data_IF_854628722299
#
_entry.id   IF_854628722299
#
_cell.length_a   1.000
_cell.length_b   1.000
_cell.length_c   1.000
_cell.angle_alpha   90.00
_cell.angle_beta   90.00
_cell.angle_gamma   90.00
#
_symmetry.space_group_name_H-M   'P 1'
#
loop_
_entity.id
_entity.type
_entity.pdbx_description
1 polymer ?
#
# COMPACT_ATOMS: atom_id res chain seq x y z
N UNK A 1 64.40 23.51 -32.22
CA UNK A 1 64.29 24.30 -33.80
C UNK A 1 62.71 25.43 -33.44
N UNK A 2 63.40 26.61 -33.28
CA UNK A 2 62.06 27.63 -34.14
C UNK A 2 61.14 27.59 -34.12
N UNK A 3 59.96 28.52 -33.52
CA UNK A 3 60.04 29.69 -33.82
C UNK A 3 58.35 29.79 -34.78
N UNK A 4 56.89 30.32 -34.59
CA UNK A 4 57.03 31.70 -34.42
C UNK A 4 55.71 32.14 -34.34
N UNK A 5 54.83 32.98 -33.73
CA UNK A 5 53.63 33.75 -33.80
C UNK A 5 53.32 34.48 -34.68
N UNK A 6 52.31 34.86 -35.26
CA UNK A 6 51.51 36.31 -36.46
C UNK A 6 50.02 36.41 -36.17
N UNK A 7 49.01 36.98 -35.48
CA UNK A 7 49.02 38.79 -35.78
C UNK A 7 47.90 38.73 -36.70
N UNK A 8 46.68 39.22 -36.68
CA UNK A 8 46.15 40.36 -36.48
C UNK A 8 45.80 41.13 -37.70
N UNK A 9 44.84 41.43 -38.11
CA UNK A 9 44.00 42.44 -38.48
C UNK A 9 42.24 42.62 -38.74
N UNK A 10 42.04 44.03 -37.98
CA UNK A 10 40.63 44.38 -38.37
C UNK A 10 40.23 45.23 -38.77
N UNK A 11 38.75 45.82 -39.59
CA UNK A 11 38.35 46.98 -39.84
C UNK A 11 37.29 47.29 -39.75
N UNK A 12 37.14 48.16 -39.04
CA UNK A 12 35.84 49.15 -38.91
C UNK A 12 34.72 49.41 -39.62
N UNK A 13 33.82 50.61 -39.32
CA UNK A 13 33.24 51.98 -39.87
C UNK A 13 31.93 51.30 -41.01
N UNK A 14 30.56 52.43 -40.68
CA UNK A 14 30.79 53.47 -40.76
C UNK A 14 28.93 53.43 -40.67
N UNK A 15 28.31 54.30 -39.97
CA UNK A 15 27.26 54.77 -39.61
C UNK A 15 26.78 55.48 -40.83
N UNK A 16 25.51 56.34 -40.40
CA UNK A 16 24.54 57.55 -41.31
C UNK A 16 23.38 56.92 -41.84
N UNK A 17 22.34 57.28 -41.84
CA UNK A 17 21.60 58.72 -40.38
C UNK A 17 20.45 58.59 -40.72
N UNK A 18 19.79 59.65 -39.96
CA UNK A 18 18.73 59.86 -39.58
C UNK A 18 17.50 60.81 -39.89
N UNK A 19 16.06 60.10 -39.68
CA UNK A 19 14.91 61.09 -39.82
C UNK A 19 14.24 60.87 -40.00
N UNK A 20 12.74 60.68 -39.17
CA UNK A 20 12.09 61.36 -37.99
C UNK A 20 10.41 61.90 -38.15
N UNK A 21 10.25 61.66 -36.79
CA UNK A 21 8.59 61.96 -36.47
C UNK A 21 6.70 61.38 -37.05
N UNK A 22 6.15 61.00 -36.26
CA UNK A 22 5.24 60.90 -36.49
C UNK A 22 4.10 60.32 -35.18
N UNK A 23 3.52 61.29 -34.63
CA UNK A 23 2.72 61.08 -33.03
C UNK A 23 1.55 59.94 -33.35
N UNK A 24 1.22 58.65 -32.44
CA UNK A 24 0.23 58.67 -31.75
C UNK A 24 0.12 58.12 -30.74
N UNK A 25 -0.65 58.45 -29.97
CA UNK A 25 -0.51 58.42 -28.60
C UNK A 25 -1.60 57.20 -28.11
N UNK A 26 -1.28 56.10 -27.66
CA UNK A 26 -2.65 55.25 -26.74
C UNK A 26 -1.39 54.48 -25.43
N UNK A 27 -1.97 55.10 -24.54
CA UNK A 27 -1.57 54.43 -23.32
C UNK A 27 -2.49 52.86 -22.94
N UNK A 28 -1.87 51.99 -23.16
CA UNK A 28 -2.45 50.71 -22.36
C UNK A 28 -1.52 50.11 -21.67
N UNK A 29 -1.94 50.10 -20.16
CA UNK A 29 -1.20 49.52 -19.33
C UNK A 29 -0.71 47.41 -19.48
N UNK A 30 0.61 47.59 -19.75
CA UNK A 30 0.87 46.05 -19.75
C UNK A 30 0.63 45.35 -18.53
N UNK A 31 -0.65 44.88 -18.23
CA UNK A 31 -0.28 43.67 -17.15
C UNK A 31 0.27 42.40 -17.56
N UNK A 32 1.55 42.06 -16.77
CA UNK A 32 2.07 40.48 -17.09
C UNK A 32 0.89 39.13 -17.20
N UNK A 33 0.40 39.13 -18.76
CA UNK A 33 -0.25 38.04 -18.94
C UNK A 33 -0.16 36.80 -17.91
N UNK A 34 -0.39 36.18 -17.09
CA UNK A 34 -0.49 35.26 -16.97
C UNK A 34 -0.63 33.96 -17.51
N UNK A 35 0.88 33.45 -17.37
CA UNK A 35 1.06 31.82 -18.10
C UNK A 35 0.42 30.98 -17.66
N UNK A 36 -1.23 30.96 -18.11
CA UNK A 36 -1.64 29.24 -18.11
C UNK A 36 -1.35 28.39 -18.45
N UNK A 37 -0.43 27.33 -17.92
CA UNK A 37 0.03 26.26 -17.81
C UNK A 37 -1.00 25.73 -18.58
N UNK A 38 -0.97 25.52 -20.04
CA UNK A 38 -1.86 24.63 -20.53
C UNK A 38 -0.98 22.94 -20.18
N UNK A 39 -1.76 22.48 -19.28
CA UNK A 39 -2.01 20.85 -19.56
C UNK A 39 -2.17 20.69 -20.85
N UNK A 40 -1.11 20.15 -21.35
CA UNK A 40 -1.70 19.39 -22.97
C UNK A 40 -2.31 17.63 -22.14
N UNK A 41 -3.87 18.12 -22.21
CA UNK A 41 -4.62 16.28 -21.70
C UNK A 41 -3.74 15.27 -22.74
N UNK A 42 -2.77 14.71 -22.62
CA UNK A 42 -2.45 13.58 -23.45
C UNK A 42 -4.00 12.98 -23.51
N UNK A 43 -3.84 11.67 -24.33
CA UNK A 43 -5.17 10.69 -24.10
C UNK A 43 -4.55 9.65 -23.09
N UNK A 44 -4.37 9.84 -22.08
CA UNK A 44 -4.04 9.07 -20.54
C UNK A 44 -5.04 7.91 -20.45
N UNK A 45 -5.11 7.21 -21.79
CA UNK A 45 -5.93 5.59 -21.85
C UNK A 45 -7.10 5.83 -20.84
N UNK A 46 -8.24 4.76 -21.25
CA UNK A 46 -9.27 4.45 -20.50
C UNK A 46 -8.78 4.37 -19.10
N UNK A 47 -9.21 4.67 -17.63
CA UNK A 47 -9.52 4.28 -16.02
C UNK A 47 -10.44 2.81 -15.92
N UNK A 48 -9.80 2.18 -15.11
CA UNK A 48 -10.60 1.32 -14.73
C UNK A 48 -11.67 1.96 -13.34
N UNK A 49 -11.09 2.90 -13.14
CA UNK A 49 -11.88 3.27 -11.48
C UNK A 49 -13.43 3.39 -11.64
N UNK A 50 -13.88 3.67 -13.08
CA UNK A 50 -15.56 3.08 -12.87
C UNK A 50 -16.14 1.65 -12.50
N UNK A 51 -15.24 0.47 -12.76
CA UNK A 51 -15.30 -0.90 -12.36
C UNK A 51 -14.79 -0.98 -10.94
N UNK A 52 -13.82 -0.46 -10.17
CA UNK A 52 -13.17 -0.30 -8.92
C UNK A 52 -14.27 0.38 -8.22
N UNK A 53 -15.04 1.38 -8.27
CA UNK A 53 -16.92 1.90 -7.73
C UNK A 53 -17.81 1.25 -8.20
N UNK A 54 -17.42 0.03 -8.51
CA UNK A 54 -18.65 -0.95 -8.46
C UNK A 54 -19.32 -1.54 -7.33
N UNK A 55 -20.59 -1.61 -7.01
CA UNK A 55 -21.01 -2.50 -5.31
C UNK A 55 -20.76 -3.54 -5.47
N UNK A 56 -20.15 -4.21 -5.80
CA UNK A 56 -19.88 -6.18 -5.46
C UNK A 56 -18.85 -6.46 -4.55
N UNK A 57 -19.85 -6.65 -3.17
CA UNK A 57 -18.69 -7.53 -2.18
C UNK A 57 -19.28 -8.42 -2.26
N UNK A 58 -18.73 -9.58 -2.30
CA UNK A 58 -18.81 -11.15 -1.85
C UNK A 58 -17.92 -11.79 -0.88
N UNK A 59 -18.75 -12.17 0.58
CA UNK A 59 -18.36 -12.80 1.61
C UNK A 59 -17.10 -11.54 2.01
N UNK A 60 -17.34 -10.07 2.14
CA UNK A 60 -16.21 -9.61 2.32
C UNK A 60 -16.34 -9.61 4.21
N UNK A 61 -15.29 -9.57 4.49
CA UNK A 61 -14.57 -9.82 5.97
C UNK A 61 -14.96 -8.39 6.41
N UNK A 62 -15.90 -8.73 7.67
CA UNK A 62 -15.62 -7.55 9.16
C UNK A 62 -15.13 -8.06 10.17
N UNK A 63 -14.06 -7.05 10.67
CA UNK A 63 -13.04 -7.16 11.32
C UNK A 63 -14.04 -6.50 12.86
N UNK A 64 -14.81 -5.96 12.96
CA UNK A 64 -15.85 -5.81 14.21
C UNK A 64 -17.58 -6.34 14.34
N UNK A 65 -18.28 -6.47 15.29
CA UNK A 65 -19.51 -6.57 15.27
C UNK A 65 -20.31 -5.17 14.80
N UNK A 66 -19.63 -3.93 14.96
CA UNK A 66 -20.23 -2.71 14.91
C UNK A 66 -19.01 -1.88 13.70
N UNK A 67 -19.75 -0.92 13.00
CA UNK A 67 -19.06 0.24 11.52
C UNK A 67 -18.48 1.05 13.20
N UNK A 68 -17.13 0.91 12.10
CA UNK A 68 -15.99 2.25 13.26
C UNK A 68 -14.73 2.25 12.03
N UNK A 69 -13.83 3.01 12.45
CA UNK A 69 -12.76 3.52 11.72
C UNK A 69 -12.21 2.48 12.63
N UNK A 70 -10.63 1.85 12.17
CA UNK A 70 -9.92 0.68 12.98
C UNK A 70 -8.87 1.44 13.39
N UNK A 71 -7.85 1.95 12.26
CA UNK A 71 -6.24 2.66 12.09
C UNK A 71 -6.49 3.10 11.34
N UNK A 72 -5.48 4.31 11.40
CA UNK A 72 -4.72 5.37 10.35
C UNK A 72 -3.55 5.62 9.95
N UNK A 73 -2.93 5.41 9.15
CA UNK A 73 -1.38 6.30 9.50
C UNK A 73 -0.84 6.69 7.98
N UNK A 74 0.27 7.46 7.86
CA UNK A 74 0.59 7.69 6.57
C UNK A 74 1.60 6.52 6.53
N UNK A 75 1.21 5.90 4.91
CA UNK A 75 2.44 4.70 4.57
C UNK A 75 3.69 5.50 4.08
N UNK A 76 3.98 6.16 3.13
CA UNK A 76 5.20 6.65 2.58
C UNK A 76 4.93 8.23 1.85
N UNK A 77 5.58 8.47 1.70
CA UNK A 77 5.33 9.74 1.29
C UNK A 77 6.10 10.13 -0.19
N UNK A 78 5.76 10.45 -1.45
CA UNK A 78 5.75 11.16 -2.47
C UNK A 78 6.04 10.23 -3.72
N UNK A 79 5.96 9.13 -3.27
CA UNK A 79 6.42 7.96 -4.47
C UNK A 79 5.06 7.12 -5.39
N UNK A 80 3.97 8.12 -5.30
CA UNK A 80 2.64 8.03 -6.23
C UNK A 80 3.10 9.50 -7.30
N UNK A 81 2.91 8.80 -8.76
CA UNK A 81 2.85 9.82 -9.94
C UNK A 81 4.28 10.78 -9.43
N UNK A 82 5.19 9.31 -9.97
CA UNK A 82 6.75 10.04 -10.29
C UNK A 82 6.98 10.06 -12.03
N UNK A 83 7.16 11.19 -12.34
CA UNK A 83 7.00 11.09 -13.99
C UNK A 83 8.49 10.15 -14.46
N UNK A 84 8.61 10.03 -15.52
CA UNK A 84 9.56 9.07 -15.88
C UNK A 84 9.82 7.49 -15.13
N UNK A 85 8.70 7.30 -13.79
CA UNK A 85 9.04 6.17 -13.25
C UNK A 85 8.40 4.48 -14.11
N UNK A 86 7.69 4.74 -15.45
CA UNK A 86 7.58 3.67 -16.10
C UNK A 86 8.40 3.55 -17.37
N UNK A 87 9.70 4.60 -17.45
CA UNK A 87 9.98 4.66 -18.72
C UNK A 87 10.75 2.84 -19.41
N UNK A 88 10.94 3.08 -20.16
CA UNK A 88 11.75 2.04 -20.59
C UNK A 88 12.25 1.98 -20.25
N UNK A 89 13.46 3.05 -20.70
CA UNK A 89 14.95 2.65 -20.00
C UNK A 89 15.23 2.79 -18.19
N UNK A 90 15.52 1.86 -18.06
CA UNK A 90 15.50 1.26 -16.44
C UNK A 90 16.44 2.42 -15.93
N UNK A 91 16.96 2.62 -16.41
CA UNK A 91 18.37 3.95 -16.03
C UNK A 91 17.81 5.34 -15.59
N UNK A 92 16.68 5.29 -17.18
CA UNK A 92 16.13 6.81 -16.49
C UNK A 92 15.32 6.65 -15.90
N UNK A 93 14.49 5.07 -15.61
CA UNK A 93 13.33 5.45 -14.39
C UNK A 93 14.26 5.39 -12.95
N UNK A 94 14.91 4.42 -12.72
CA UNK A 94 15.63 4.40 -11.82
C UNK A 94 16.08 6.18 -11.33
N UNK A 95 16.71 6.74 -11.90
CA UNK A 95 17.08 7.81 -11.82
C UNK A 95 16.02 8.51 -11.02
N UNK A 96 14.63 8.74 -11.76
CA UNK A 96 13.89 9.23 -11.24
C UNK A 96 12.63 9.06 -10.01
N UNK A 97 12.95 7.56 -9.47
CA UNK A 97 12.50 7.05 -8.89
C UNK A 97 13.29 7.05 -7.23
N UNK A 98 14.59 7.41 -7.39
CA UNK A 98 15.75 7.83 -6.96
C UNK A 98 15.93 8.99 -5.99
N UNK A 99 15.62 10.15 -7.40
CA UNK A 99 15.44 11.41 -7.43
C UNK A 99 14.23 11.55 -5.97
N UNK A 100 13.17 11.45 -6.39
CA UNK A 100 11.66 10.97 -5.68
C UNK A 100 12.08 10.72 -4.37
N UNK A 101 13.36 9.88 -3.77
CA UNK A 101 13.09 9.26 -3.01
C UNK A 101 12.59 7.82 -2.55
N UNK A 102 12.29 7.61 -3.92
CA UNK A 102 11.85 5.82 -3.82
C UNK A 102 12.87 4.82 -3.94
N UNK A 103 13.01 3.91 -3.67
CA UNK A 103 13.97 2.45 -3.89
C UNK A 103 13.95 1.59 -4.88
N UNK A 104 15.16 1.02 -5.48
CA UNK A 104 15.65 0.43 -6.65
C UNK A 104 16.04 -0.81 -6.26
N UNK A 105 15.33 -1.71 -6.29
CA UNK A 105 15.95 -3.45 -6.31
C UNK A 105 17.08 -3.20 -7.38
N UNK A 106 18.11 -4.31 -6.87
CA UNK A 106 18.73 -4.87 -7.88
C UNK A 106 18.54 -6.34 -7.93
N UNK A 107 17.53 -7.19 -9.48
CA UNK A 107 17.11 -8.40 -9.38
C UNK A 107 18.45 -8.86 -9.90
N UNK A 108 18.46 -10.23 -8.66
CA UNK A 108 19.62 -11.08 -9.13
C UNK A 108 19.18 -12.48 -9.82
N UNK A 109 17.76 -12.92 -9.16
CA UNK A 109 17.37 -14.23 -9.85
C UNK A 109 16.18 -14.08 -10.65
N UNK A 110 16.05 -14.47 -11.45
CA UNK A 110 14.20 -14.04 -12.02
C UNK A 110 13.69 -15.20 -12.85
N UNK A 111 13.05 -15.52 -13.35
CA UNK A 111 12.70 -17.09 -14.29
C UNK A 111 12.02 -16.22 -15.27
N UNK A 112 11.72 -14.49 -15.25
CA UNK A 112 10.74 -14.21 -16.64
C UNK A 112 11.73 -12.74 -16.87
N UNK A 113 11.70 -12.14 -17.94
CA UNK A 113 12.20 -10.79 -17.76
C UNK A 113 12.21 -10.13 -16.44
N UNK A 114 12.75 -9.37 -16.30
CA UNK A 114 11.86 -8.33 -14.96
C UNK A 114 11.44 -7.26 -15.54
N UNK A 115 10.40 -6.69 -15.02
CA UNK A 115 9.71 -5.28 -14.93
C UNK A 115 9.66 -4.41 -14.19
N UNK A 116 9.37 -3.44 -14.39
CA UNK A 116 9.27 -2.14 -13.49
C UNK A 116 8.96 -2.50 -11.82
N UNK A 117 7.96 -3.38 -12.04
CA UNK A 117 7.57 -3.82 -10.33
C UNK A 117 8.63 -4.58 -10.13
N UNK A 118 9.20 -5.14 -10.53
CA UNK A 118 10.50 -5.80 -9.74
C UNK A 118 11.61 -5.32 -9.28
N UNK A 119 11.11 -3.85 -9.44
CA UNK A 119 12.98 -3.16 -9.19
C UNK A 119 11.90 -2.00 -8.11
N UNK A 120 10.96 -1.64 -8.75
CA UNK A 120 10.46 -0.46 -7.60
C UNK A 120 8.61 -0.41 -7.28
N UNK A 121 8.21 0.02 -6.28
CA UNK A 121 7.12 0.24 -5.89
C UNK A 121 6.10 1.67 -6.42
N UNK A 122 6.96 2.46 -7.00
CA UNK A 122 6.42 3.94 -7.49
C UNK A 122 6.22 4.17 -8.70
N UNK A 123 4.96 4.44 -8.53
CA UNK A 123 3.52 4.73 -9.84
C UNK A 123 3.89 5.61 -10.93
N UNK A 124 4.28 5.79 -12.05
CA UNK A 124 3.99 6.63 -12.63
C UNK A 124 2.68 7.25 -12.79
N UNK A 125 2.85 8.63 -13.25
CA UNK A 125 1.20 9.48 -13.90
C UNK A 125 0.23 8.93 -14.35
N UNK A 126 0.46 8.25 -15.18
CA UNK A 126 -0.41 7.25 -16.50
C UNK A 126 -0.84 5.92 -15.39
N UNK A 127 -0.01 4.99 -14.67
CA UNK A 127 -0.50 4.32 -14.04
C UNK A 127 -1.55 4.94 -12.68
N UNK A 128 -1.02 5.57 -12.07
CA UNK A 128 -2.42 6.35 -11.55
C UNK A 128 -3.09 6.81 -12.03
N UNK A 129 -3.26 7.27 -12.74
CA UNK A 129 -4.59 7.75 -13.74
C UNK A 129 -5.52 6.25 -14.28
N UNK A 130 -4.77 5.36 -14.88
CA UNK A 130 -5.23 4.55 -14.75
C UNK A 130 -6.16 3.58 -14.32
N UNK A 131 -5.57 3.87 -12.60
CA UNK A 131 -6.19 2.96 -11.63
C UNK A 131 -7.10 3.86 -10.89
N UNK A 132 -7.34 5.63 -10.76
CA UNK A 132 -7.90 6.15 -9.74
C UNK A 132 -9.03 7.22 -10.84
N UNK A 133 -8.48 7.40 -11.79
CA UNK A 133 -9.26 8.27 -13.09
C UNK A 133 -8.93 10.27 -12.49
N UNK A 134 -7.90 10.12 -11.95
CA UNK A 134 -6.90 11.08 -11.41
C UNK A 134 -6.02 11.64 -11.56
N UNK A 135 -5.59 12.63 -12.07
CA UNK A 135 -4.22 12.92 -11.81
C UNK A 135 -3.70 13.70 -10.57
N UNK A 136 -2.20 12.84 -10.74
CA UNK A 136 -1.55 13.39 -9.49
C UNK A 136 0.26 13.40 -9.73
N UNK A 137 0.97 14.06 -8.91
CA UNK A 137 2.40 13.81 -9.34
C UNK A 137 2.87 13.78 -7.73
N UNK A 138 3.84 13.04 -7.10
CA UNK A 138 4.33 12.67 -6.18
C UNK A 138 3.79 12.70 -4.96
N UNK A 139 2.65 11.84 -4.66
CA UNK A 139 1.64 12.40 -3.80
C UNK A 139 1.95 11.25 -2.26
N UNK A 140 1.24 11.53 -1.69
CA UNK A 140 2.04 10.39 -0.44
C UNK A 140 0.44 9.35 -0.39
N UNK A 141 0.80 8.55 0.58
CA UNK A 141 -0.41 7.56 0.76
C UNK A 141 -0.79 7.67 2.10
N UNK A 142 -1.54 7.70 2.55
CA UNK A 142 -2.55 7.50 3.71
C UNK A 142 -3.01 6.65 3.96
N UNK A 143 -2.90 5.45 4.39
CA UNK A 143 -4.44 4.32 4.76
C UNK A 143 -5.26 4.53 6.26
N UNK A 144 -6.56 3.99 5.66
CA UNK A 144 -7.28 3.61 7.03
C UNK A 144 -8.26 3.13 6.45
N UNK A 145 -8.59 2.23 8.34
CA UNK A 145 -8.93 0.58 8.18
C UNK A 145 -10.40 0.89 8.57
N UNK A 146 -11.32 0.31 8.29
CA UNK A 146 -12.67 0.24 8.66
C UNK A 146 -13.39 -1.09 8.69
N UNK A 147 -14.17 -1.07 10.18
CA UNK A 147 -14.15 -2.45 10.77
C UNK A 147 -15.55 -3.42 9.54
N UNK A 148 -16.18 -2.53 8.57
CA UNK A 148 -16.87 -3.22 7.89
C UNK A 148 -16.49 -2.64 6.52
N UNK A 149 -16.85 -3.38 5.12
CA UNK A 149 -16.01 -3.36 3.85
C UNK A 149 -17.34 -1.98 3.92
N UNK A 150 -16.20 -1.33 2.56
CA UNK A 150 -16.93 0.13 1.95
C UNK A 150 -18.10 -0.33 1.35
N UNK A 151 -18.82 0.38 0.90
CA UNK A 151 -19.59 0.40 -0.45
C UNK A 151 -18.65 1.44 -1.21
N UNK A 152 -18.16 0.72 -2.52
CA UNK A 152 -17.08 1.54 -3.49
C UNK A 152 -17.71 2.62 -4.15
N UNK A 153 -19.21 2.56 -4.59
CA UNK A 153 -19.52 3.85 -5.25
C UNK A 153 -19.38 4.81 -4.46
N UNK A 154 -19.48 4.96 -2.79
CA UNK A 154 -19.80 5.88 -1.87
C UNK A 154 -18.17 6.09 -1.33
N UNK A 155 -17.30 5.88 -1.82
CA UNK A 155 -15.91 5.87 -1.40
C UNK A 155 -15.61 7.26 -2.60
N UNK A 156 -14.91 8.34 -2.38
CA UNK A 156 -14.04 9.52 -2.46
C UNK A 156 -13.42 10.40 -1.94
N UNK A 157 -12.42 10.65 -1.96
CA UNK A 157 -11.49 11.74 -1.81
C UNK A 157 -12.10 13.03 -0.68
N UNK A 158 -13.14 13.60 -1.01
CA UNK A 158 -14.23 14.36 -0.48
C UNK A 158 -15.11 14.15 0.47
N UNK A 159 -14.96 12.79 0.96
CA UNK A 159 -15.22 12.42 2.08
C UNK A 159 -14.62 12.13 3.33
N UNK A 160 -13.04 12.73 3.11
CA UNK A 160 -12.48 12.81 4.56
C UNK A 160 -11.91 13.99 4.83
N UNK A 161 -11.56 14.41 5.74
CA UNK A 161 -10.57 15.42 6.29
C UNK A 161 -9.98 15.09 7.13
N UNK A 162 -8.06 15.76 6.38
CA UNK A 162 -7.10 15.00 7.01
C UNK A 162 -6.55 15.87 8.47
N UNK A 163 -6.30 15.47 9.89
CA UNK A 163 -5.59 16.73 10.20
C UNK A 163 -4.13 16.55 10.30
N UNK A 164 -3.27 17.49 10.25
CA UNK A 164 -1.94 17.04 10.20
C UNK A 164 -1.51 17.50 11.63
N UNK A 165 -0.41 16.87 12.10
CA UNK A 165 0.18 17.30 13.58
C UNK A 165 0.48 18.67 13.71
N UNK A 166 0.63 19.37 12.86
CA UNK A 166 0.42 21.59 12.84
C UNK A 166 -0.82 22.01 13.07
N UNK A 167 -1.90 21.11 13.27
CA UNK A 167 -3.43 21.55 12.83
C UNK A 167 -4.10 21.77 11.31
N UNK A 168 -2.69 21.61 10.71
CA UNK A 168 -3.96 22.20 9.10
C UNK A 168 -4.68 20.82 8.93
N UNK A 169 -5.36 21.08 8.40
CA UNK A 169 -6.28 20.10 7.77
C UNK A 169 -6.23 20.42 6.06
N UNK A 170 -6.34 18.86 5.39
CA UNK A 170 -6.22 18.84 4.19
C UNK A 170 -6.80 18.26 3.41
N UNK A 171 -7.20 17.82 2.19
CA UNK A 171 -8.61 17.22 1.99
C UNK A 171 -7.49 16.31 0.82
N UNK A 172 -8.09 14.93 0.70
CA UNK A 172 -7.52 13.93 -0.45
C UNK A 172 -7.67 14.01 -1.67
N UNK A 173 -6.85 14.13 -2.75
CA UNK A 173 -6.93 14.05 -3.93
C UNK A 173 -7.99 12.81 -4.39
N UNK A 174 -7.64 11.93 -3.93
CA UNK A 174 -8.25 10.40 -4.30
C UNK A 174 -8.41 9.80 -2.48
N UNK A 175 -9.51 8.68 -3.35
CA UNK A 175 -9.87 7.64 -2.47
C UNK A 175 -10.43 6.43 -2.95
N UNK A 176 -9.47 5.28 -2.83
CA UNK A 176 -9.64 3.68 -3.60
C UNK A 176 -9.68 2.48 -2.55
N UNK A 177 -9.64 1.28 -3.25
CA UNK A 177 -9.32 0.48 -2.58
C UNK A 177 -8.38 -0.39 -2.99
N UNK A 178 -7.61 -0.39 -4.25
CA UNK A 178 -7.04 -1.07 -4.77
C UNK A 178 -5.56 -1.12 -3.73
N UNK A 179 -4.72 -2.01 -3.19
CA UNK A 179 -4.48 -2.86 -3.69
C UNK A 179 -5.62 -4.24 -3.34
N UNK A 180 -6.27 -3.89 -2.41
CA UNK A 180 -7.35 -4.29 -1.72
C UNK A 180 -8.97 -4.94 -2.83
N UNK A 181 -8.83 -5.26 -3.65
CA UNK A 181 -9.56 -5.33 -5.23
C UNK A 181 -10.89 -6.66 -4.77
N UNK A 182 -10.23 -7.56 -4.45
CA UNK A 182 -11.11 -8.88 -4.34
C UNK A 182 -12.17 -8.25 -3.86
N UNK A 183 -13.20 -9.08 -4.07
CA UNK A 183 -14.55 -8.84 -3.59
C UNK A 183 -15.10 -9.48 -1.93
N UNK A 184 -14.40 -10.36 -1.88
CA UNK A 184 -14.43 -10.76 -0.10
C UNK A 184 -13.49 -10.03 0.30
N UNK A 185 -13.02 -8.66 0.53
CA UNK A 185 -11.95 -7.37 1.04
C UNK A 185 -13.47 -6.54 1.18
N UNK A 186 -11.99 -4.74 0.97
CA UNK A 186 -12.73 -3.75 1.00
C UNK A 186 -12.66 -3.19 2.25
N UNK A 187 -11.99 -3.60 3.48
CA UNK A 187 -12.00 -3.16 4.59
C UNK A 187 -10.54 -1.89 4.57
N UNK A 188 -9.51 -1.96 3.62
CA UNK A 188 -9.04 -0.60 3.46
C UNK A 188 -8.62 0.48 2.36
N UNK A 189 -8.63 1.36 2.35
CA UNK A 189 -8.87 2.75 2.11
C UNK A 189 -8.14 3.58 1.93
N UNK A 190 -7.43 3.43 0.64
CA UNK A 190 -6.12 3.94 0.05
C UNK A 190 -6.26 5.18 0.07
N UNK A 191 -5.90 6.38 0.70
CA UNK A 191 -5.93 7.87 0.46
C UNK A 191 -4.75 8.61 -0.17
N UNK A 192 -5.22 9.65 -0.81
CA UNK A 192 -4.06 9.86 -2.10
C UNK A 192 -4.08 11.51 -2.02
N UNK A 193 -2.54 12.35 -1.43
CA UNK A 193 -2.83 13.66 -1.61
C UNK A 193 -1.43 14.17 -0.81
N UNK A 194 -1.45 15.33 -0.03
CA UNK A 194 0.10 15.62 0.17
C UNK A 194 -0.55 15.92 1.77
N UNK A 195 0.11 14.44 2.67
CA UNK A 195 -0.20 14.24 3.88
C UNK A 195 0.88 14.48 5.16
N UNK A 196 1.89 14.57 4.42
CA UNK A 196 3.43 13.82 5.35
C UNK A 196 5.00 14.79 4.91
N UNK A 197 5.72 14.60 5.41
CA UNK A 197 6.89 14.61 4.74
C UNK A 197 8.42 13.71 5.46
N UNK A 198 9.39 13.18 5.28
CA UNK A 198 10.16 12.43 5.43
C UNK A 198 10.99 12.60 7.08
N UNK A 199 10.62 13.50 7.71
CA UNK A 199 11.39 13.81 8.54
C UNK A 199 10.90 12.89 9.74
N UNK A 200 11.94 12.93 10.56
CA UNK A 200 11.21 12.14 12.01
C UNK A 200 10.44 13.34 12.94
N UNK A 201 9.30 12.46 13.77
CA UNK A 201 8.54 13.21 14.53
C UNK A 201 9.38 14.09 15.72
N UNK A 202 10.63 13.92 16.34
CA UNK A 202 11.31 14.82 16.70
C UNK A 202 12.48 15.77 16.24
N UNK A 203 12.00 15.83 14.95
CA UNK A 203 12.48 17.45 13.78
C UNK A 203 10.80 18.07 13.97
N UNK A 204 11.65 19.74 14.05
CA UNK A 204 10.11 20.49 14.25
C UNK A 204 9.39 20.63 12.95
N UNK A 205 10.13 20.15 11.59
CA UNK A 205 9.97 20.27 10.53
C UNK A 205 8.81 19.17 9.89
N UNK A 206 8.82 18.17 11.10
CA UNK A 206 8.01 16.84 10.57
C UNK A 206 6.56 17.38 10.36
N UNK A 207 5.64 16.52 9.35
CA UNK A 207 4.31 16.95 8.88
C UNK A 207 3.96 15.35 8.70
N UNK A 208 3.04 15.29 9.25
CA UNK A 208 2.18 13.79 9.23
C UNK A 208 0.96 13.46 9.95
N UNK A 209 0.18 12.91 8.88
CA UNK A 209 -1.28 12.52 9.63
C UNK A 209 -1.43 12.31 11.24
N UNK A 210 -2.01 13.19 12.50
CA UNK A 210 -2.92 12.48 13.23
C UNK A 210 -4.45 12.60 13.45
N UNK A 211 -5.41 12.88 12.70
CA UNK A 211 -6.55 12.27 12.77
C UNK A 211 -7.05 12.54 11.20
N UNK A 212 -8.22 11.68 11.02
CA UNK A 212 -8.95 11.46 10.06
C UNK A 212 -10.52 11.52 10.13
N UNK A 213 -11.30 12.42 10.02
CA UNK A 213 -12.59 12.24 10.29
C UNK A 213 -13.65 12.12 8.84
N UNK A 214 -14.64 11.22 9.01
CA UNK A 214 -15.49 11.11 7.54
C UNK A 214 -16.59 12.31 7.63
N UNK A 215 -16.47 13.23 6.81
CA UNK A 215 -17.41 14.24 6.73
C UNK A 215 -18.17 13.78 5.35
N UNK A 216 -19.64 14.46 5.20
CA UNK A 216 -20.82 14.55 4.47
C UNK A 216 -20.05 15.10 3.33
N UNK A 217 -20.40 14.57 2.36
CA UNK A 217 -20.43 15.52 0.84
C UNK A 217 -21.61 15.13 -0.29
N UNK A 218 -21.60 14.87 -1.27
CA UNK A 218 -22.61 14.84 -2.34
C UNK A 218 -22.90 13.11 -2.15
N UNK A 219 -21.88 12.16 -1.94
CA UNK A 219 -22.07 10.92 -2.16
C UNK A 219 -21.39 10.24 -1.08
N UNK A 220 -22.02 10.18 0.50
CA UNK A 220 -21.60 9.89 1.54
C UNK A 220 -21.32 8.37 1.76
N UNK A 221 -19.80 8.61 2.30
CA UNK A 221 -19.15 7.06 2.81
C UNK A 221 -20.14 6.09 3.54
N UNK A 222 -20.38 5.12 2.61
CA UNK A 222 -21.11 3.73 3.64
C UNK A 222 -20.53 2.45 4.04
N UNK A 223 -20.36 2.29 4.78
CA UNK A 223 -19.95 0.50 5.42
C UNK A 223 -21.48 -0.28 5.01
N UNK A 224 -20.40 -1.90 4.94
CA UNK A 224 -21.78 -2.57 4.81
C UNK A 224 -21.61 -3.50 5.51
N UNK A 225 -22.67 -3.68 6.49
CA UNK A 225 -22.93 -5.10 7.47
C UNK A 225 -23.37 -6.14 7.16
N UNK A 226 -23.65 -6.67 8.40
CA UNK A 226 -24.46 -8.54 8.24
C UNK A 226 -25.68 -8.11 7.18
N UNK A 227 -26.20 -8.86 6.34
CA UNK A 227 -27.30 -9.31 5.51
C UNK A 227 -27.35 -7.71 4.48
N UNK A 228 -26.05 -7.27 4.56
CA UNK A 228 -26.29 -5.89 3.23
C UNK A 228 -26.52 -5.19 3.62
N UNK A 229 -27.12 -4.47 4.97
CA UNK A 229 -27.52 -3.58 5.66
C UNK A 229 -26.56 -2.66 5.49
N UNK A 230 -26.90 -1.07 4.97
CA UNK A 230 -25.75 -0.25 4.92
C UNK A 230 -25.53 0.91 6.07
N UNK A 231 -24.60 1.04 6.50
CA UNK A 231 -24.34 2.28 7.51
C UNK A 231 -23.44 3.37 7.36
N UNK A 232 -23.51 4.75 7.52
CA UNK A 232 -23.02 5.54 6.99
C UNK A 232 -21.65 5.76 8.00
N UNK A 233 -20.71 6.19 7.75
CA UNK A 233 -19.54 6.48 8.21
C UNK A 233 -19.62 8.33 8.49
N UNK A 234 -20.46 8.60 8.31
CA UNK A 234 -20.59 10.25 8.46
C UNK A 234 -19.78 10.68 9.77
N UNK A 235 -19.33 11.04 10.22
CA UNK A 235 -19.20 11.29 11.66
C UNK A 235 -17.81 10.53 12.28
N UNK A 236 -17.58 9.76 11.71
CA UNK A 236 -16.57 8.65 12.24
C UNK A 236 -15.46 9.19 12.35
N UNK A 237 -14.62 9.09 13.33
CA UNK A 237 -12.86 9.45 13.45
C UNK A 237 -12.23 8.69 14.15
N UNK A 238 -10.44 8.58 13.43
CA UNK A 238 -9.77 8.22 14.34
C UNK A 238 -8.36 8.79 14.54
N UNK A 239 -7.36 8.71 15.13
CA UNK A 239 -6.62 9.38 15.78
C UNK A 239 -4.92 8.34 15.38
N UNK A 240 -4.12 9.28 15.35
CA UNK A 240 -2.72 8.54 14.86
C UNK A 240 -1.53 9.16 15.94
N UNK A 241 -0.76 9.33 16.08
CA UNK A 241 0.49 9.85 16.75
C UNK A 241 1.99 9.09 16.40
N UNK A 242 1.71 8.77 15.10
CA UNK A 242 3.06 8.20 14.79
C UNK A 242 3.67 8.04 13.15
N UNK A 243 4.82 8.43 13.01
CA UNK A 243 5.29 8.52 11.54
C UNK A 243 5.92 7.69 11.29
N UNK A 244 5.79 6.85 9.86
CA UNK A 244 7.01 5.53 9.72
C UNK A 244 8.27 6.31 9.49
N UNK A 245 8.44 7.19 9.52
CA UNK A 245 10.00 8.11 9.44
C UNK A 245 10.88 7.94 10.97
N UNK A 246 10.44 8.10 11.71
CA UNK A 246 10.59 7.87 12.85
C UNK A 246 11.90 7.15 13.34
N UNK A 247 13.12 7.36 14.04
CA UNK A 247 14.21 6.95 14.38
C UNK A 247 13.90 5.35 15.25
N UNK A 248 14.87 4.43 14.42
CA UNK A 248 14.85 3.15 14.87
C UNK A 248 15.54 2.18 15.86
N UNK A 249 15.20 2.99 17.31
CA UNK A 249 15.44 1.90 18.00
C UNK A 249 16.04 0.57 18.57
N UNK A 250 16.75 0.19 19.28
CA UNK A 250 17.09 -1.27 19.74
C UNK A 250 16.27 -2.13 19.55
N UNK A 251 15.19 -1.77 20.43
CA UNK A 251 14.26 -2.00 20.77
C UNK A 251 12.58 -2.11 19.95
N UNK A 252 12.53 -3.69 18.70
CA UNK A 252 12.03 -3.76 17.44
C UNK A 252 10.72 -3.51 18.20
N UNK A 253 9.76 -3.48 19.63
CA UNK A 253 8.52 -3.08 19.78
C UNK A 253 8.16 -1.61 19.62
N UNK A 254 8.71 -0.98 19.69
CA UNK A 254 9.26 0.66 19.52
C UNK A 254 8.78 1.27 18.03
N UNK A 255 9.22 0.48 16.62
CA UNK A 255 9.40 0.63 15.41
C UNK A 255 7.70 1.13 15.09
N UNK A 256 8.12 2.20 13.99
CA UNK A 256 6.84 2.78 14.01
C UNK A 256 5.91 2.19 12.28
N UNK A 257 6.70 1.36 11.45
CA UNK A 257 6.41 0.74 10.30
C UNK A 257 4.86 -0.20 10.48
N UNK A 258 5.04 -0.78 9.11
CA UNK A 258 3.84 -1.51 8.43
C UNK A 258 2.86 -2.45 10.12
N UNK A 259 2.35 -2.90 10.52
CA UNK A 259 1.70 -3.67 11.66
C UNK A 259 0.14 -4.47 11.06
N UNK A 260 0.07 -5.29 12.09
CA UNK A 260 -1.18 -6.39 12.04
C UNK A 260 -2.15 -5.68 13.08
N UNK A 261 -3.40 -5.09 12.66
CA UNK A 261 -4.19 -4.15 13.28
C UNK A 261 -5.48 -5.27 13.31
N UNK A 262 -5.77 -6.43 13.08
CA UNK A 262 -6.75 -7.73 13.29
C UNK A 262 -6.65 -9.15 12.87
N UNK A 263 -6.64 -9.69 13.18
CA UNK A 263 -6.37 -11.33 12.55
C UNK A 263 -7.93 -12.03 13.00
N UNK A 264 -8.31 -12.98 11.81
CA UNK A 264 -9.42 -13.84 12.28
C UNK A 264 -9.19 -14.87 11.25
N UNK A 265 -9.76 -16.24 11.75
CA UNK A 265 -10.07 -17.45 11.75
C UNK A 265 -10.92 -17.95 11.24
N UNK A 266 -10.98 -18.48 10.28
CA UNK A 266 -11.89 -19.01 9.26
C UNK A 266 -12.06 -20.12 8.84
N UNK A 267 -13.33 -20.86 8.57
CA UNK A 267 -12.74 -22.25 7.59
C UNK A 267 -12.39 -21.72 6.17
N UNK A 268 -11.96 -22.26 5.39
CA UNK A 268 -11.40 -22.14 4.19
C UNK A 268 -12.79 -21.73 3.39
N UNK A 269 -12.36 -21.11 2.57
CA UNK A 269 -13.72 -20.60 1.28
C UNK A 269 -12.77 -19.36 0.28
N UNK A 270 -13.29 -20.26 -1.01
CA UNK A 270 -13.21 -19.24 -2.32
C UNK A 270 -14.20 -18.10 -2.55
N UNK A 271 -15.14 -17.80 -1.52
CA UNK A 271 -16.27 -16.84 -1.69
C UNK A 271 -15.10 -15.70 -1.95
N UNK A 272 -15.63 -14.95 -2.88
CA UNK A 272 -15.06 -13.65 -3.43
C UNK A 272 -13.24 -13.20 -3.44
N UNK A 273 -12.89 -14.38 -3.39
CA UNK A 273 -11.40 -15.05 -3.68
C UNK A 273 -11.54 -14.30 -5.05
N UNK A 274 -12.15 -13.23 -5.85
CA UNK A 274 -11.69 -12.60 -7.04
C UNK A 274 -11.97 -11.53 -7.06
N UNK A 275 -11.54 -10.94 -8.78
CA UNK A 275 -11.53 -9.09 -8.36
C UNK A 275 -11.97 -8.64 -9.63
N UNK A 276 -12.41 -6.92 -10.36
CA UNK A 276 -12.15 -7.32 -11.61
C UNK A 276 -11.59 -7.40 -12.67
N UNK A 277 -11.89 -7.97 -13.82
CA UNK A 277 -11.33 -8.51 -14.83
C UNK A 277 -9.93 -7.72 -14.82
N UNK A 278 -9.55 -6.35 -15.54
CA UNK A 278 -8.24 -5.80 -15.82
C UNK A 278 -7.52 -6.17 -14.82
N UNK A 279 -7.75 -6.43 -12.96
CA UNK A 279 -6.91 -6.79 -12.16
C UNK A 279 -6.35 -8.04 -12.16
N UNK A 280 -7.21 -8.71 -12.32
CA UNK A 280 -6.90 -10.64 -12.35
C UNK A 280 -5.70 -11.28 -13.27
N UNK A 281 -5.21 -10.98 -13.72
CA UNK A 281 -4.14 -11.22 -15.53
C UNK A 281 -2.70 -11.43 -14.38
N UNK A 282 -2.44 -12.37 -13.98
CA UNK A 282 -0.94 -12.98 -13.45
C UNK A 282 -1.21 -12.50 -12.04
N UNK A 283 -1.85 -11.93 -11.12
CA UNK A 283 -2.17 -12.09 -9.63
C UNK A 283 -3.24 -13.34 -9.16
N UNK A 284 -4.11 -13.56 -10.22
CA UNK A 284 -5.54 -14.47 -9.37
C UNK A 284 -5.17 -15.90 -10.22
N UNK A 285 -5.60 -17.01 -9.71
CA UNK A 285 -6.03 -17.06 -8.31
C UNK A 285 -4.98 -17.55 -7.80
N UNK A 286 -5.08 -17.09 -6.08
CA UNK A 286 -3.86 -16.51 -5.25
C UNK A 286 -4.57 -17.42 -3.71
N UNK A 287 -5.34 -17.66 -3.80
CA UNK A 287 -6.41 -18.29 -2.47
C UNK A 287 -5.88 -19.80 -2.17
N UNK A 288 -5.89 -19.92 -0.80
CA UNK A 288 -5.27 -21.23 -0.38
C UNK A 288 -5.81 -22.44 -0.71
N UNK A 289 -6.70 -22.39 -1.26
CA UNK A 289 -7.51 -23.73 -2.03
C UNK A 289 -6.22 -23.74 -2.95
N UNK A 290 -6.29 -22.66 -4.30
CA UNK A 290 -5.56 -22.75 -5.19
C UNK A 290 -3.90 -22.89 -5.09
N UNK A 291 -3.25 -22.58 -4.28
CA UNK A 291 -2.41 -22.61 -4.04
C UNK A 291 -1.46 -23.90 -3.48
N UNK A 292 -2.58 -24.57 -1.90
CA UNK A 292 -2.42 -25.69 -1.35
C UNK A 292 -3.27 -27.13 -1.91
N UNK A 293 -4.37 -26.75 -1.98
CA UNK A 293 -5.66 -27.52 -2.65
C UNK A 293 -6.65 -27.96 -1.42
N UNK A 294 -7.68 -28.31 -1.61
CA UNK A 294 -8.68 -28.56 -0.49
C UNK A 294 -8.94 -29.12 0.43
N UNK A 295 -7.73 -30.43 0.39
CA UNK A 295 -7.43 -31.37 1.34
C UNK A 295 -5.86 -30.39 2.40
N UNK A 296 -5.65 -29.38 1.78
CA UNK A 296 -4.55 -28.78 2.69
C UNK A 296 -5.00 -27.19 2.96
N UNK A 297 -5.88 -26.83 2.67
CA UNK A 297 -6.48 -25.90 2.81
C UNK A 297 -8.11 -26.02 3.24
N UNK A 298 -8.44 -26.21 4.72
CA UNK A 298 -9.51 -26.44 5.64
C UNK A 298 -9.31 -25.23 6.47
N UNK A 299 -8.67 -24.42 7.18
CA UNK A 299 -8.76 -23.06 7.86
C UNK A 299 -7.61 -22.10 7.03
N UNK A 300 -8.55 -21.09 7.15
CA UNK A 300 -8.16 -19.62 6.92
C UNK A 300 -7.69 -18.44 8.28
N UNK A 301 -6.45 -18.61 8.33
CA UNK A 301 -6.26 -17.07 9.34
C UNK A 301 -5.94 -15.70 8.88
N UNK A 302 -6.70 -15.09 8.27
CA UNK A 302 -6.70 -13.69 7.28
C UNK A 302 -6.21 -12.25 8.30
N UNK A 303 -4.95 -11.97 8.21
CA UNK A 303 -4.95 -10.61 8.47
C UNK A 303 -5.23 -9.71 8.44
N UNK A 304 -5.47 -8.49 8.95
CA UNK A 304 -5.71 -7.17 8.64
C UNK A 304 -4.42 -6.61 8.90
N UNK A 305 -3.96 -5.71 8.00
CA UNK A 305 -2.61 -4.73 7.98
C UNK A 305 -3.15 -3.16 7.72
N UNK A 306 -1.85 -2.89 8.76
CA UNK A 306 -2.22 -1.08 8.48
C UNK A 306 -0.72 -0.39 8.01
N UNK A 307 -0.39 0.47 7.12
CA UNK A 307 0.67 0.99 6.84
C UNK A 307 1.24 0.28 5.38
N UNK A 308 0.49 -0.10 4.66
CA UNK A 308 1.03 -0.80 3.54
C UNK A 308 1.18 -2.07 3.03
N UNK A 309 1.18 -2.41 1.96
CA UNK A 309 1.39 -4.24 1.85
C UNK A 309 2.44 -4.12 2.50
N UNK A 310 2.60 -5.70 2.84
CA UNK A 310 3.69 -6.07 3.72
C UNK A 310 4.48 -6.82 2.98
N UNK A 311 5.48 -6.54 2.42
CA UNK A 311 6.66 -7.05 1.93
C UNK A 311 8.07 -7.28 2.71
N UNK A 312 9.22 -8.06 2.41
CA UNK A 312 10.47 -7.93 3.32
C UNK A 312 11.18 -6.94 3.26
N UNK A 313 10.96 -5.92 2.48
CA UNK A 313 12.12 -4.85 1.54
C UNK A 313 11.40 -3.52 1.57
N UNK A 314 10.30 -3.53 1.00
CA UNK A 314 9.46 -2.60 0.80
C UNK A 314 9.46 -2.60 -0.49
N UNK A 315 9.87 -3.80 -1.63
CA UNK A 315 9.67 -3.75 -3.01
C UNK A 315 9.04 -5.25 -3.60
N UNK A 316 10.39 -6.41 -3.19
CA UNK A 316 9.64 -7.55 -3.43
C UNK A 316 8.54 -8.38 -2.47
N UNK A 317 8.09 -9.21 -3.24
CA UNK A 317 6.68 -9.75 -2.82
C UNK A 317 7.21 -10.50 -1.80
N UNK A 318 6.25 -10.80 -1.04
CA UNK A 318 6.26 -11.95 -0.28
C UNK A 318 6.19 -13.58 -0.36
N UNK A 319 6.99 -14.24 -0.23
CA UNK A 319 6.67 -15.72 -0.87
C UNK A 319 5.98 -16.67 -0.33
N UNK A 320 5.00 -17.31 -0.94
CA UNK A 320 3.96 -18.81 -0.05
C UNK A 320 4.65 -19.47 1.00
N UNK A 321 6.43 -19.56 0.81
CA UNK A 321 7.10 -20.23 1.63
C UNK A 321 7.51 -19.32 3.20
N UNK A 322 6.91 -17.63 3.20
CA UNK A 322 8.09 -16.99 4.18
C UNK A 322 7.08 -17.00 5.75
N UNK A 323 6.41 -17.39 5.63
CA UNK A 323 5.34 -17.75 7.31
C UNK A 323 6.66 -17.71 8.44
N UNK A 324 7.58 -18.74 8.22
CA UNK A 324 8.69 -18.74 9.23
C UNK A 324 9.55 -17.36 9.46
N UNK A 325 9.42 -16.83 8.20
CA UNK A 325 10.73 -15.36 8.06
C UNK A 325 9.67 -14.78 9.11
N UNK A 326 8.57 -14.13 9.01
CA UNK A 326 7.80 -13.02 9.60
C UNK A 326 6.69 -13.28 10.47
N UNK A 327 5.98 -14.34 10.45
CA UNK A 327 5.31 -14.70 11.48
C UNK A 327 5.25 -15.99 12.42
N UNK A 328 4.44 -15.96 13.54
CA UNK A 328 4.29 -16.87 14.49
C UNK A 328 3.02 -16.78 14.96
N UNK A 329 1.78 -18.08 14.63
CA UNK A 329 0.79 -18.73 15.44
C UNK A 329 0.80 -18.84 16.60
N UNK A 330 0.18 -18.60 18.02
CA UNK A 330 0.17 -19.55 19.02
C UNK A 330 -0.92 -19.67 19.23
N UNK A 331 -1.25 -20.97 19.71
CA UNK A 331 -2.14 -21.68 20.47
C UNK A 331 -1.98 -21.78 22.08
N UNK A 332 -3.29 -21.90 22.79
CA UNK A 332 -3.16 -21.65 24.18
C UNK A 332 -3.93 -22.87 24.65
N UNK A 333 -3.48 -24.08 24.77
CA UNK A 333 -3.90 -25.20 25.75
C UNK A 333 -5.49 -25.25 26.73
N UNK A 334 -5.84 -25.75 27.14
CA UNK A 334 -6.84 -25.98 28.33
C UNK A 334 -5.95 -25.47 29.95
N UNK A 335 -4.51 -26.07 29.85
CA UNK A 335 -4.03 -25.74 31.42
C UNK A 335 -3.51 -24.73 30.85
N UNK A 336 -3.40 -23.67 30.02
CA UNK A 336 -2.53 -22.55 29.57
C UNK A 336 -1.24 -22.44 29.04
N UNK A 337 -1.27 -23.69 28.33
CA UNK A 337 0.02 -23.99 28.32
C UNK A 337 0.16 -23.22 26.53
N UNK A 338 1.15 -22.76 25.94
CA UNK A 338 1.16 -21.68 24.97
C UNK A 338 2.04 -22.40 23.96
N UNK A 339 1.70 -23.28 23.16
CA UNK A 339 2.44 -23.84 22.09
C UNK A 339 2.29 -23.14 20.74
N UNK A 340 3.79 -22.31 20.20
CA UNK A 340 4.09 -21.55 19.23
C UNK A 340 4.05 -22.18 18.06
N UNK A 341 3.28 -22.37 16.56
CA UNK A 341 3.47 -22.98 15.28
C UNK A 341 4.30 -22.27 15.12
N UNK A 342 5.82 -22.97 14.79
CA UNK A 342 6.76 -22.44 13.82
C UNK A 342 6.98 -22.34 12.65
N UNK A 343 7.62 -23.31 12.38
CA UNK A 343 7.41 -24.27 11.34
C UNK A 343 6.13 -24.12 10.46
N UNK A 344 6.39 -24.17 9.11
CA UNK A 344 5.06 -24.93 8.35
C UNK A 344 5.59 -26.08 8.02
N UNK A 345 4.85 -27.12 7.76
CA UNK A 345 4.97 -28.10 7.04
C UNK A 345 4.69 -29.71 7.67
N UNK A 346 4.98 -29.18 9.41
CA UNK A 346 5.10 -29.63 10.74
C UNK A 346 3.42 -30.25 11.47
N UNK A 347 2.97 -31.01 11.81
CA UNK A 347 1.78 -31.34 12.61
C UNK A 347 2.33 -31.22 14.08
N UNK A 348 2.02 -29.91 14.69
CA UNK A 348 1.36 -30.10 16.11
C UNK A 348 0.24 -30.54 16.75
N UNK A 349 0.18 -30.76 17.89
CA UNK A 349 -0.36 -30.91 18.87
C UNK A 349 -1.11 -30.13 19.86
N UNK A 350 -1.90 -29.73 19.71
CA UNK A 350 -3.01 -28.90 20.63
C UNK A 350 -4.45 -29.58 21.64
N UNK A 351 -4.15 -29.73 22.84
CA UNK A 351 -4.77 -30.69 23.83
C UNK A 351 -5.00 -32.17 22.89
N UNK A 352 -3.82 -32.56 22.56
CA UNK A 352 -3.81 -33.40 21.83
C UNK A 352 -4.76 -33.50 20.39
N UNK A 353 -5.20 -32.89 19.99
CA UNK A 353 -5.34 -32.57 18.48
C UNK A 353 -4.35 -32.08 17.49
N UNK A 354 -4.06 -32.67 16.26
CA UNK A 354 -3.55 -32.40 15.31
C UNK A 354 -3.96 -30.74 14.90
N UNK A 355 -2.96 -29.91 14.05
CA UNK A 355 -3.06 -29.02 13.21
C UNK A 355 -1.67 -28.74 12.52
N UNK A 356 -1.61 -28.64 11.58
CA UNK A 356 -0.45 -27.93 10.37
C UNK A 356 -0.30 -26.73 9.87
N UNK A 357 0.06 -26.21 9.89
CA UNK A 357 0.58 -24.51 9.13
C UNK A 357 0.86 -25.02 7.39
N UNK A 358 0.34 -24.50 6.47
CA UNK A 358 1.07 -24.98 5.44
C UNK A 358 2.11 -23.94 4.55
N UNK A 359 1.34 -23.09 4.63
CA UNK A 359 2.01 -21.60 4.05
C UNK A 359 1.25 -19.92 3.91
N UNK A 360 1.57 -19.16 3.50
CA UNK A 360 0.82 -18.28 3.17
C UNK A 360 -0.01 -18.44 1.69
N UNK A 361 -1.02 -17.31 1.97
CA UNK A 361 -1.54 -17.48 0.56
C UNK A 361 -2.35 -15.64 0.24
N UNK A 362 -3.08 -15.24 -0.81
CA UNK A 362 -3.48 -14.37 -0.55
C UNK A 362 -2.24 -13.17 -0.42
N UNK A 363 -1.06 -13.49 -2.23
CA UNK A 363 0.03 -13.02 -2.56
C UNK A 363 -0.31 -12.92 -4.03
N UNK A 364 -0.02 -13.77 -4.65
CA UNK A 364 0.06 -14.28 -5.70
C UNK A 364 -0.16 -15.30 -6.28
N UNK A 365 -0.55 -15.61 -7.59
CA UNK A 365 -0.59 -17.00 -8.38
C UNK A 365 1.07 -17.94 -7.65
N UNK A 366 0.05 -19.01 -7.61
CA UNK A 366 0.99 -20.59 -7.16
C UNK A 366 2.46 -20.60 -8.33
N UNK A 367 3.67 -20.93 -8.40
CA UNK A 367 4.59 -20.99 -8.86
C UNK A 367 5.33 -22.39 -8.71
N UNK A 368 5.83 -22.82 -9.22
CA UNK A 368 7.17 -24.35 -8.60
C UNK A 368 7.92 -23.44 -7.97
N UNK A 369 8.78 -22.43 -8.20
CA UNK A 369 9.78 -21.38 -7.53
C UNK A 369 9.71 -19.75 -7.62
N UNK A 370 9.74 -19.47 -6.61
CA UNK A 370 9.52 -18.12 -5.97
C UNK A 370 11.10 -17.58 -6.41
N UNK A 371 11.86 -16.19 -7.06
CA UNK A 371 12.56 -15.62 -7.35
C UNK A 371 12.18 -14.33 -6.76
N UNK A 372 13.22 -13.48 -7.04
CA UNK A 372 12.97 -11.78 -6.96
C UNK A 372 12.00 -11.03 -8.00
N UNK A 373 11.38 -12.27 -8.96
CA UNK A 373 10.31 -10.92 -9.87
C UNK A 373 8.69 -12.03 -9.64
N UNK A 374 9.13 -12.73 -8.59
CA UNK A 374 7.28 -13.36 -8.23
C UNK A 374 6.86 -11.70 -7.72
N UNK A 375 6.00 -11.43 -8.51
CA UNK A 375 4.40 -10.45 -7.96
C UNK A 375 3.64 -11.34 -7.46
N UNK A 376 3.29 -10.32 -6.28
CA UNK A 376 2.37 -10.72 -5.49
C UNK A 376 1.65 -8.86 -5.74
N UNK A 377 0.37 -9.02 -5.31
CA UNK A 377 -0.84 -8.07 -5.64
C UNK A 377 -1.05 -7.19 -4.85
N UNK A 378 0.14 -7.01 -3.50
CA UNK A 378 0.36 -6.29 -3.05
C UNK A 378 -0.95 -6.23 -1.73
N UNK A 379 -1.40 -6.98 -1.70
CA UNK A 379 -2.39 -7.24 -0.72
C UNK A 379 -2.36 -6.53 0.85
N UNK A 380 -3.30 -6.07 1.16
CA UNK A 380 -3.57 -5.61 2.65
C UNK A 380 -4.01 -6.03 3.96
N UNK A 381 -4.55 -7.73 3.31
CA UNK A 381 -5.13 -9.17 3.96
C UNK A 381 -4.49 -10.37 3.23
N UNK A 382 -3.53 -10.64 4.45
CA UNK A 382 -2.56 -12.07 3.68
C UNK A 382 -3.14 -13.20 4.68
N UNK A 383 -3.26 -14.50 4.05
CA UNK A 383 -3.85 -15.44 4.54
C UNK A 383 -2.63 -16.42 5.01
N UNK A 384 -3.12 -17.09 6.66
CA UNK A 384 -2.13 -18.42 6.50
C UNK A 384 -2.67 -19.94 6.55
N UNK A 385 -2.46 -20.78 5.47
CA UNK A 385 -3.49 -21.93 5.39
C UNK A 385 -2.97 -22.69 6.49
N UNK A 386 -4.13 -23.45 7.20
CA UNK A 386 -4.21 -24.51 8.15
C UNK A 386 -4.85 -26.07 7.63
N UNK A 387 -4.75 -26.77 8.05
CA UNK A 387 -5.34 -28.61 7.91
C UNK A 387 -5.16 -29.14 9.24
N UNK A 388 -6.04 -29.74 9.50
CA UNK A 388 -5.99 -30.55 10.86
C UNK A 388 -7.65 -30.19 11.62
N UNK A 389 -7.65 -30.25 12.73
CA UNK A 389 -8.73 -30.76 13.56
C UNK A 389 -8.89 -28.99 13.92
N UNK A 390 -10.38 -28.87 13.31
CA UNK A 390 -11.31 -27.79 13.88
C UNK A 390 -11.04 -27.28 15.67
N UNK A 391 -10.93 -28.45 16.29
CA UNK A 391 -10.59 -28.11 18.22
C UNK A 391 -9.60 -27.62 18.10
N UNK A 392 -8.26 -27.91 18.04
CA UNK A 392 -7.23 -27.33 17.79
C UNK A 392 -6.98 -26.29 16.92
N UNK A 393 -7.58 -25.61 15.92
CA UNK A 393 -8.12 -24.62 15.32
C UNK A 393 -8.26 -23.56 16.00
N UNK A 394 -9.80 -23.89 16.43
CA UNK A 394 -10.11 -22.85 17.99
C UNK A 394 -9.56 -22.66 19.17
N UNK A 395 -8.12 -23.13 19.09
CA UNK A 395 -7.10 -23.40 20.09
C UNK A 395 -6.23 -21.81 19.89
N UNK A 396 -5.85 -21.75 18.65
CA UNK A 396 -5.10 -20.84 18.19
C UNK A 396 -5.49 -19.00 18.32
N UNK A 397 -4.54 -18.87 19.14
CA UNK A 397 -5.49 -17.61 20.14
C UNK A 397 -4.98 -15.90 19.25
N UNK A 398 -3.25 -16.30 19.20
CA UNK A 398 -2.53 -15.07 18.67
C UNK A 398 -1.91 -15.19 17.59
N UNK A 399 -1.59 -13.83 16.85
CA UNK A 399 -0.67 -13.65 15.54
C UNK A 399 0.30 -12.91 15.91
N UNK A 400 1.50 -13.65 15.81
CA UNK A 400 2.82 -12.67 16.18
C UNK A 400 3.14 -12.18 15.00
N UNK A 401 4.18 -11.08 15.13
CA UNK A 401 5.22 -10.72 14.17
C UNK A 401 5.84 -10.59 15.21
N UNK A 402 7.17 -11.33 15.39
CA UNK A 402 8.24 -11.53 15.74
C UNK A 402 9.41 -10.46 15.72
N UNK A 403 9.61 -9.75 14.10
CA UNK A 403 10.47 -8.59 13.80
C UNK A 403 11.71 -8.74 13.67
N UNK A 404 12.62 -9.09 14.74
CA UNK A 404 13.98 -9.66 14.46
C UNK A 404 14.41 -10.62 16.07
N UNK A 405 15.39 -11.66 15.17
CA UNK A 405 16.36 -12.44 15.73
C UNK A 405 15.88 -14.17 15.90
N UNK A 406 16.23 -15.17 15.90
CA UNK A 406 15.92 -16.03 15.90
C UNK A 406 15.34 -16.66 14.22
N UNK A 407 15.96 -15.72 13.77
CA UNK A 407 15.69 -16.44 11.79
C UNK A 407 14.45 -15.31 11.37
N UNK A 408 13.80 -14.46 12.23
CA UNK A 408 12.82 -13.67 11.78
C UNK A 408 13.63 -12.25 11.28
N UNK A 409 13.05 -11.73 10.57
CA UNK A 409 13.04 -10.85 10.05
C UNK A 409 11.96 -9.75 9.74
N UNK A 410 11.77 -8.34 9.75
CA UNK A 410 11.13 -7.62 10.05
C UNK A 410 10.08 -7.48 8.39
N UNK A 411 9.14 -6.64 8.62
CA UNK A 411 8.29 -6.31 7.19
C UNK A 411 8.51 -4.68 6.63
N UNK A 412 8.72 -4.57 5.31
CA UNK A 412 8.31 -3.17 5.25
C UNK A 412 6.89 -2.91 4.73
N UNK A 413 6.50 -1.24 3.95
CA UNK A 413 5.69 -1.02 2.99
C UNK A 413 6.71 -0.43 1.73
N UNK A 414 5.59 0.18 0.86
CA UNK A 414 6.21 0.19 -0.06
C UNK A 414 7.17 1.40 -0.11
N UNK A 415 7.27 2.29 1.11
CA UNK A 415 8.17 3.00 1.13
C UNK A 415 9.45 3.17 1.60
N UNK A 416 9.74 1.51 1.93
CA UNK A 416 11.02 0.45 2.56
C UNK A 416 11.87 0.75 1.24
N UNK A 417 13.14 0.19 2.20
CA UNK A 417 14.63 0.93 1.82
C UNK A 417 14.63 -0.02 0.49
N UNK A 418 14.32 -0.89 0.30
CA UNK A 418 14.72 -2.24 -0.89
C UNK A 418 16.01 -2.78 -0.36
N UNK A 419 16.58 -3.13 -1.03
CA UNK A 419 17.57 -4.23 -1.01
C UNK A 419 18.78 -3.56 -1.44
N UNK A 420 19.21 -2.24 -2.38
CA UNK A 420 19.64 -1.38 -2.56
C UNK A 420 19.15 0.22 -2.52
N UNK A 421 19.37 0.10 -0.88
CA UNK A 421 18.69 1.80 -0.47
C UNK A 421 20.15 3.30 -0.65
N UNK A 422 19.20 3.89 -1.63
CA UNK A 422 20.12 5.46 -1.22
C UNK A 422 20.78 6.07 -0.41
N UNK A 423 21.96 6.29 -0.43
CA UNK A 423 22.57 6.85 0.85
C UNK A 423 21.85 8.31 1.36
N UNK A 424 21.59 8.88 1.86
CA UNK A 424 21.00 10.27 2.70
C UNK A 424 19.87 10.05 2.47
N UNK A 425 18.71 9.11 1.73
CA UNK A 425 17.49 8.62 1.91
C UNK A 425 16.84 8.41 2.97
N UNK A 426 15.86 9.11 3.72
CA UNK A 426 15.13 8.49 4.70
C UNK A 426 14.03 7.13 4.39
N UNK A 427 14.16 6.18 4.37
CA UNK A 427 12.82 5.33 3.98
C UNK A 427 12.02 5.34 5.00
N UNK A 428 10.63 4.09 5.00
CA UNK A 428 10.02 4.05 6.30
C UNK A 428 10.52 2.74 7.02
N UNK A 429 10.06 2.77 8.20
CA UNK A 429 10.53 2.15 9.43
C UNK A 429 9.93 0.55 9.31
N UNK A 430 10.85 -0.69 10.20
CA UNK A 430 10.60 -1.78 9.57
C UNK A 430 9.38 -2.15 10.39
N UNK A 431 8.33 -3.20 10.40
CA UNK A 431 7.62 -3.31 11.07
C UNK A 431 7.64 -3.98 12.56
N UNK A 432 7.17 -3.23 13.51
CA UNK A 432 7.49 -3.78 15.11
C UNK A 432 7.47 -5.48 15.64
N UNK A 433 7.76 -5.64 16.48
CA UNK A 433 7.46 -6.54 17.56
C UNK A 433 6.15 -6.29 18.01
N UNK A 434 5.09 -7.37 17.53
CA UNK A 434 3.80 -7.25 18.41
C UNK A 434 2.94 -8.53 17.72
N UNK A 435 2.30 -8.20 18.68
CA UNK A 435 0.53 -9.47 18.66
C UNK A 435 -0.18 -8.79 18.41
N UNK A 436 -1.12 -9.62 18.15
CA UNK A 436 -2.76 -9.46 17.98
C UNK A 436 -3.55 -10.54 18.43
N UNK A 437 -4.78 -10.47 19.18
CA UNK A 437 -5.51 -11.50 19.18
C UNK A 437 -6.46 -12.15 18.22
N UNK A 438 -6.59 -13.41 17.99
CA UNK A 438 -7.25 -13.90 16.56
C UNK A 438 -8.82 -13.88 16.81
N UNK A 439 -9.22 -13.27 15.92
CA UNK A 439 -11.22 -13.05 16.07
C UNK A 439 -11.66 -14.51 16.00
N UNK A 440 -12.61 -15.34 16.66
CA UNK A 440 -13.08 -16.73 16.22
C UNK A 440 -14.08 -16.65 15.22
N UNK A 441 -13.82 -16.56 14.37
CA UNK A 441 -14.81 -17.13 12.92
C UNK A 441 -15.11 -18.20 12.43
N UNK A 442 -15.41 -19.29 13.06
CA UNK A 442 -15.07 -20.29 12.66
C UNK A 442 -15.94 -21.10 12.64
N UNK A 443 -17.20 -20.51 13.39
CA UNK A 443 -18.65 -20.63 13.46
C UNK A 443 -19.23 -19.57 12.31
N UNK A 444 -19.33 -18.39 12.48
CA UNK A 444 -19.71 -17.31 12.01
C UNK A 444 -18.18 -16.46 11.60
N UNK A 445 -18.30 -16.56 10.00
CA UNK A 445 -17.33 -16.16 9.30
C UNK A 445 -17.22 -14.07 9.52
N UNK A 446 -18.08 -13.68 10.05
CA UNK A 446 -18.33 -12.04 10.38
C UNK A 446 -17.77 -11.64 8.56
N UNK A 447 -18.72 -12.08 8.15
CA UNK A 447 -18.83 -11.29 6.30
C UNK A 447 -20.44 -10.91 5.74
N UNK A 448 -19.88 -10.03 5.11
CA UNK A 448 -20.82 -9.23 4.32
C UNK A 448 -20.80 -9.28 2.52
N UNK A 449 -22.07 -9.49 2.31
CA UNK A 449 -22.53 -9.45 0.75
C UNK A 449 -22.95 -8.16 0.23
N UNK A 450 -22.81 -8.03 -0.73
CA UNK A 450 -23.69 -6.56 -1.59
C UNK A 450 -23.62 -6.89 -2.57
N UNK A 451 -24.85 -7.03 -3.64
CA UNK A 451 -24.64 -6.57 -4.82
C UNK A 451 -26.43 -6.12 -5.23
N UNK A 452 -26.63 -5.09 -5.64
CA UNK A 452 -27.54 -4.03 -5.80
C UNK A 452 -28.71 -4.85 -7.13
#
# INVERSE_FOLDING_TARGET
MTHVQQRIQSATARRWGSAALGLSLCVALSVPSAQTLAMSAADDGPSIAPILKRDILVGADMWDTKPRLMSLTLNFEGIIGIPDADNPDFNIARAAVEAAGGAWNVVTTCSITPTQISHTTAVSPEQYYSVTGVHGEFLDVVQVQTSWPVRPSTLDGTDFKITLNNGTVVDPVAAGIVPNFEYNERSVLILNGEFGNRYPKSDERSRYPVKVEVVRDATPLQLVGPGGKLASAVGMTITNDKTPYDDQPDDPTLWTGPRIIAAKMTRMSTLGENGPVPLKRGLLPNDGISMYGEKRAQFRMRMLTVGGAFSPDGIFGMHPGDYRKHFRLVAIEDDGTRIPLIEPGITYYVDGHPIRIQGLADLGVKKDSYDDCYQEDSENQIDVILTGSIKAAKRIKVLQIPAKGNGYSPLYNDGGPGNNPVPGVRYTAPSPRHAVQIIDGLSDPMRATYRP
#
